data_IF_981545795414
#
_entry.id   IF_981545795414
#
_cell.length_a   1.000
_cell.length_b   1.000
_cell.length_c   1.000
_cell.angle_alpha   90.00
_cell.angle_beta   90.00
_cell.angle_gamma   90.00
#
_symmetry.space_group_name_H-M   'P 1'
#
loop_
_entity.id
_entity.type
_entity.pdbx_description
1 polymer ?
#
# COMPACT_ATOMS: atom_id res chain seq x y z
N UNK A 1 14.59 26.99 -1.69
CA UNK A 1 15.86 25.92 -2.69
C UNK A 1 14.46 24.13 -2.12
N UNK A 2 13.72 24.30 -2.74
CA UNK A 2 13.17 22.66 -2.86
C UNK A 2 13.17 21.75 -3.50
N UNK A 3 13.95 20.80 -2.61
CA UNK A 3 14.33 19.39 -3.43
C UNK A 3 13.53 18.82 -4.32
N UNK A 4 14.25 18.26 -5.15
CA UNK A 4 13.33 17.92 -6.41
C UNK A 4 12.40 16.42 -5.95
N UNK A 5 11.50 16.57 -6.01
CA UNK A 5 9.91 15.26 -5.64
C UNK A 5 10.81 13.64 -6.04
N UNK A 6 10.94 13.26 -4.72
CA UNK A 6 11.15 11.93 -5.28
C UNK A 6 10.03 11.21 -4.57
N UNK A 7 9.17 11.33 -4.76
CA UNK A 7 7.87 10.51 -4.28
C UNK A 7 7.47 9.40 -5.55
N UNK A 8 8.33 9.46 -6.94
CA UNK A 8 7.40 9.10 -8.06
C UNK A 8 8.56 7.64 -8.61
N UNK A 9 9.72 7.49 -7.96
CA UNK A 9 10.60 7.00 -7.98
C UNK A 9 10.11 5.24 -8.37
N UNK A 10 9.67 4.53 -6.83
CA UNK A 10 8.89 3.27 -6.73
C UNK A 10 7.50 3.36 -7.68
N UNK A 11 6.66 4.00 -7.69
CA UNK A 11 5.46 4.12 -9.09
C UNK A 11 6.29 3.79 -10.41
N UNK A 12 7.56 4.74 -11.04
CA UNK A 12 8.10 4.34 -11.81
C UNK A 12 8.64 3.37 -12.34
N UNK A 13 9.57 2.31 -11.12
CA UNK A 13 9.37 0.88 -11.47
C UNK A 13 8.67 0.07 -11.47
N UNK A 14 7.51 0.36 -10.61
CA UNK A 14 6.30 -0.72 -11.12
C UNK A 14 5.89 -0.45 -12.13
N UNK A 15 5.83 1.11 -12.71
CA UNK A 15 5.05 1.17 -14.30
C UNK A 15 6.15 0.46 -15.40
N UNK A 16 7.06 0.41 -15.00
CA UNK A 16 8.44 0.13 -15.79
C UNK A 16 8.61 -1.60 -16.11
N UNK A 17 8.15 -2.06 -14.93
CA UNK A 17 8.04 -3.65 -14.49
C UNK A 17 6.91 -4.18 -15.57
N UNK A 18 5.51 -3.52 -15.19
CA UNK A 18 4.51 -3.74 -15.82
C UNK A 18 4.52 -3.65 -17.33
N UNK A 19 5.22 -2.72 -17.91
CA UNK A 19 5.30 -2.37 -18.94
C UNK A 19 6.14 -3.84 -20.08
N UNK A 20 7.38 -3.99 -19.23
CA UNK A 20 8.18 -5.44 -19.73
C UNK A 20 7.89 -6.13 -19.45
N UNK A 21 6.31 -6.46 -18.81
CA UNK A 21 6.16 -7.94 -18.32
C UNK A 21 4.86 -7.94 -19.57
N UNK A 22 4.10 -6.64 -20.10
CA UNK A 22 3.36 -6.74 -20.76
C UNK A 22 3.46 -7.21 -22.43
N UNK A 23 5.11 -6.16 -22.48
CA UNK A 23 5.61 -6.51 -23.72
C UNK A 23 5.98 -7.68 -24.40
N UNK A 24 6.05 -8.75 -23.46
CA UNK A 24 6.18 -10.25 -24.06
C UNK A 24 8.17 -9.94 -23.92
N UNK A 25 8.63 -9.09 -24.38
CA UNK A 25 10.03 -9.03 -24.08
C UNK A 25 11.30 -10.19 -23.56
N UNK A 26 10.12 -10.70 -21.92
CA UNK A 26 11.04 -11.40 -20.91
C UNK A 26 11.28 -12.78 -21.45
N UNK A 27 12.17 -13.29 -20.65
CA UNK A 27 12.11 -14.87 -20.95
C UNK A 27 11.11 -15.25 -20.28
N UNK A 28 10.67 -16.86 -19.95
CA UNK A 28 9.91 -17.39 -18.83
C UNK A 28 9.70 -16.77 -17.74
N UNK A 29 10.80 -17.50 -17.51
CA UNK A 29 11.31 -17.58 -15.99
C UNK A 29 11.48 -16.39 -15.40
N UNK A 30 12.11 -15.21 -16.22
CA UNK A 30 11.66 -13.58 -16.20
C UNK A 30 10.32 -13.16 -15.41
N UNK A 31 9.62 -13.57 -16.73
CA UNK A 31 7.83 -13.41 -16.76
C UNK A 31 7.43 -13.55 -15.19
N UNK A 32 7.36 -14.72 -14.74
CA UNK A 32 6.91 -15.28 -14.07
C UNK A 32 7.27 -14.90 -12.35
N UNK A 33 8.64 -14.55 -12.49
CA UNK A 33 9.40 -13.93 -11.35
C UNK A 33 8.74 -12.24 -11.03
N UNK A 34 8.30 -11.80 -12.29
CA UNK A 34 8.29 -10.32 -12.34
C UNK A 34 6.56 -10.72 -12.26
N UNK A 35 6.10 -11.22 -12.58
CA UNK A 35 4.42 -11.45 -12.28
C UNK A 35 4.40 -11.32 -10.21
N UNK A 36 5.03 -11.97 -9.95
CA UNK A 36 4.92 -12.10 -8.61
C UNK A 36 5.33 -11.25 -7.80
N UNK A 37 6.34 -10.21 -8.32
CA UNK A 37 6.63 -9.37 -7.41
C UNK A 37 5.91 -8.00 -8.01
N UNK A 38 5.71 -7.56 -9.08
CA UNK A 38 4.32 -6.40 -9.31
C UNK A 38 3.12 -6.85 -8.17
N UNK A 39 2.80 -8.29 -8.12
CA UNK A 39 1.60 -8.60 -7.21
C UNK A 39 1.91 -8.18 -6.56
N UNK A 40 2.78 -8.39 -5.32
CA UNK A 40 3.03 -8.55 -4.22
C UNK A 40 3.12 -6.79 -3.75
N UNK A 41 3.86 -6.64 -4.90
CA UNK A 41 3.97 -3.99 -4.91
C UNK A 41 2.76 -3.62 -4.81
N UNK A 42 1.90 -4.26 -5.37
CA UNK A 42 0.44 -3.23 -5.88
C UNK A 42 -0.52 -3.91 -5.08
N UNK A 43 -0.03 -4.92 -4.28
CA UNK A 43 -1.22 -5.50 -3.27
C UNK A 43 -1.34 -4.78 -2.12
N UNK A 44 -2.39 -4.05 -1.65
CA UNK A 44 -3.22 -3.35 -0.34
C UNK A 44 -2.64 -3.86 0.99
N UNK A 45 -1.67 -2.93 1.63
CA UNK A 45 -1.24 -3.38 2.91
C UNK A 45 -2.39 -3.74 3.95
N UNK A 46 -2.83 -4.51 4.74
CA UNK A 46 -3.35 -5.12 5.52
C UNK A 46 -3.23 -5.06 7.02
N UNK A 47 -3.72 -4.36 7.74
CA UNK A 47 -3.28 -4.13 9.21
C UNK A 47 -4.39 -4.10 9.66
N UNK A 48 -4.45 -5.29 11.07
CA UNK A 48 -5.66 -5.62 12.24
C UNK A 48 -5.46 -4.90 13.29
N UNK A 49 -5.97 -3.95 14.16
CA UNK A 49 -5.75 -3.33 15.76
C UNK A 49 -6.66 -4.45 16.31
N UNK A 50 -6.38 -5.04 16.97
CA UNK A 50 -6.62 -5.60 18.62
C UNK A 50 -6.88 -5.37 19.59
N UNK A 51 -7.76 -5.19 20.51
CA UNK A 51 -7.43 -4.70 21.98
C UNK A 51 -8.92 -4.59 22.61
N UNK A 52 -9.13 -4.79 23.81
CA UNK A 52 -9.95 -4.35 24.76
C UNK A 52 -10.48 -3.15 24.09
N UNK A 53 -12.63 -2.75 25.09
CA UNK A 53 -12.94 -1.51 24.02
C UNK A 53 -12.13 -0.20 24.38
N UNK A 54 -12.21 0.78 24.36
CA UNK A 54 -11.56 1.52 25.25
C UNK A 54 -9.77 1.66 25.12
N UNK A 55 -9.11 1.01 24.97
CA UNK A 55 -7.74 1.01 25.07
C UNK A 55 -6.68 1.58 23.82
N UNK A 56 -7.13 2.64 22.81
CA UNK A 56 -6.75 3.61 22.35
C UNK A 56 -6.74 2.90 20.52
N UNK A 57 -7.20 2.36 20.03
CA UNK A 57 -7.33 1.62 18.80
C UNK A 57 -7.35 2.72 17.94
N UNK A 58 -8.26 3.83 17.88
CA UNK A 58 -8.59 4.71 17.07
C UNK A 58 -7.97 5.65 17.20
N UNK A 59 -6.89 5.83 18.58
CA UNK A 59 -5.61 6.99 18.01
C UNK A 59 -4.87 6.28 17.92
N UNK A 60 -4.54 5.18 17.90
CA UNK A 60 -3.05 4.59 17.59
C UNK A 60 -3.38 4.85 15.74
N UNK A 61 -4.32 4.64 15.09
CA UNK A 61 -4.56 4.51 14.08
C UNK A 61 -4.58 6.00 13.72
N UNK A 62 -5.15 6.93 13.96
CA UNK A 62 -5.00 8.20 13.71
C UNK A 62 -3.40 8.84 13.86
N UNK A 63 -2.51 7.93 14.65
CA UNK A 63 -1.41 8.46 14.44
C UNK A 63 -0.46 7.24 13.56
N UNK A 64 -0.84 6.14 13.34
CA UNK A 64 0.12 5.77 12.22
C UNK A 64 -0.62 6.46 10.83
N UNK A 65 -1.77 7.02 10.48
CA UNK A 65 -2.31 7.37 9.12
C UNK A 65 -1.81 8.82 9.17
N UNK A 66 -1.61 9.60 10.13
CA UNK A 66 -1.30 10.92 10.49
C UNK A 66 -2.02 11.97 10.39
N UNK A 67 -3.58 11.95 10.01
CA UNK A 67 -4.80 12.06 10.24
C UNK A 67 -5.49 12.34 10.81
N UNK A 68 -6.51 12.77 11.43
CA UNK A 68 -7.67 12.02 12.41
C UNK A 68 -8.77 11.89 11.41
N UNK A 69 -8.82 10.50 11.72
CA UNK A 69 -10.16 9.24 11.19
C UNK A 69 -11.31 9.37 11.74
N UNK A 70 -11.62 10.27 13.16
CA UNK A 70 -13.11 10.38 13.48
C UNK A 70 -13.77 10.88 12.49
N UNK A 71 -14.71 9.56 12.09
CA UNK A 71 -16.29 9.43 12.07
C UNK A 71 -16.88 9.09 13.32
N UNK A 72 -17.84 9.49 13.68
CA UNK A 72 -18.46 9.06 14.99
C UNK A 72 -19.29 8.11 15.41
N UNK A 73 -19.10 7.17 14.33
CA UNK A 73 -19.56 5.76 14.50
C UNK A 73 -18.76 4.55 14.28
N UNK A 74 -17.63 4.20 15.60
CA UNK A 74 -17.10 3.30 15.81
C UNK A 74 -17.63 2.62 16.91
N UNK A 75 -18.87 1.65 15.75
CA UNK A 75 -18.89 0.52 16.17
C UNK A 75 -19.19 -0.42 15.15
N UNK A 76 -17.97 -0.80 14.21
CA UNK A 76 -17.82 -1.99 13.10
C UNK A 76 -16.12 -2.04 12.91
N UNK A 77 -15.57 -3.13 12.12
CA UNK A 77 -14.39 -3.00 11.71
C UNK A 77 -14.25 -2.21 10.57
N UNK A 78 -13.49 -1.37 10.90
CA UNK A 78 -13.03 -0.55 9.51
C UNK A 78 -11.91 -0.83 8.40
N UNK A 79 -12.49 -1.26 7.35
CA UNK A 79 -11.53 -1.65 6.62
C UNK A 79 -10.32 -0.29 5.42
N UNK A 80 -9.39 -0.27 5.90
CA UNK A 80 -8.80 0.90 4.94
C UNK A 80 -8.13 0.17 3.75
N UNK A 81 -8.26 0.34 2.61
CA UNK A 81 -7.27 0.42 1.69
C UNK A 81 -6.51 1.27 1.35
N UNK A 82 -5.04 0.54 1.35
CA UNK A 82 -4.24 1.95 0.62
C UNK A 82 -3.39 1.40 -0.46
N UNK A 83 -3.57 1.68 -1.93
CA UNK A 83 -2.85 1.25 -3.25
C UNK A 83 -3.11 2.03 -4.12
#
# INVERSE_FOLDING_TARGET
MNAPNTLNTTDDIIHRLRDELTSGALPRSATERGERILERLTSPVRVVLLGLPDAGKASLLNAIVGKDLTSDDCQTTIEFTYG
#
